data_IF_444465522652
#
_entry.id   IF_444465522652
#
_cell.length_a   1.000
_cell.length_b   1.000
_cell.length_c   1.000
_cell.angle_alpha   90.00
_cell.angle_beta   90.00
_cell.angle_gamma   90.00
#
_symmetry.space_group_name_H-M   'P 1'
#
loop_
_entity.id
_entity.type
_entity.pdbx_description
1 polymer ?
#
# COMPACT_ATOMS: atom_id res chain seq x y z
N UNK A 1 -25.65 -14.15 13.64
CA UNK A 1 -24.63 -13.29 13.46
C UNK A 1 -24.12 -12.66 12.54
N UNK A 2 -24.60 -11.08 12.71
CA UNK A 2 -24.48 -10.22 11.82
C UNK A 2 -23.14 -10.12 11.42
N UNK A 3 -22.26 -10.80 10.19
CA UNK A 3 -21.54 -10.26 9.64
C UNK A 3 -21.46 -8.71 9.21
N UNK A 4 -20.79 -7.89 10.34
CA UNK A 4 -21.01 -6.21 9.42
C UNK A 4 -20.38 -6.41 8.27
N UNK A 5 -20.46 -6.27 6.87
CA UNK A 5 -20.30 -6.01 5.88
C UNK A 5 -19.30 -4.80 5.79
N UNK A 6 -18.17 -5.13 6.67
CA UNK A 6 -17.31 -4.17 6.27
C UNK A 6 -16.21 -4.64 5.20
N UNK A 7 -15.77 -3.31 4.29
CA UNK A 7 -15.49 -3.86 3.08
C UNK A 7 -13.77 -4.28 3.01
N UNK A 8 -13.31 -3.73 4.26
CA UNK A 8 -11.81 -4.26 4.57
C UNK A 8 -11.78 -5.64 5.07
N UNK A 9 -12.66 -6.37 5.58
CA UNK A 9 -12.65 -7.93 5.51
C UNK A 9 -12.76 -8.79 4.64
N UNK A 10 -13.76 -8.25 3.96
CA UNK A 10 -14.15 -9.09 2.59
C UNK A 10 -13.13 -8.87 1.54
N UNK A 11 -12.24 -7.76 1.86
CA UNK A 11 -11.07 -7.32 0.55
C UNK A 11 -9.92 -8.52 1.39
N UNK A 12 -9.95 -8.56 2.48
CA UNK A 12 -8.85 -8.90 2.99
C UNK A 12 -9.04 -10.60 2.99
N UNK A 13 -10.22 -11.06 3.34
CA UNK A 13 -10.49 -12.49 3.02
C UNK A 13 -9.66 -13.12 1.74
N UNK A 14 -10.33 -12.09 0.73
CA UNK A 14 -9.75 -12.37 -0.78
C UNK A 14 -8.61 -12.21 -0.85
N UNK A 15 -7.70 -11.39 -1.09
CA UNK A 15 -6.32 -11.13 -0.88
C UNK A 15 -5.56 -12.33 -0.01
N UNK A 16 -5.97 -12.35 1.38
CA UNK A 16 -5.67 -13.84 2.15
C UNK A 16 -5.38 -15.17 1.39
N UNK A 17 -6.68 -15.63 0.66
CA UNK A 17 -6.92 -16.85 0.04
C UNK A 17 -5.80 -16.87 -1.21
N UNK A 18 -5.55 -15.66 -1.93
CA UNK A 18 -4.73 -15.24 -3.50
C UNK A 18 -2.92 -15.39 -2.23
N UNK A 19 -2.98 -14.68 -1.57
CA UNK A 19 -1.79 -14.92 -0.85
C UNK A 19 -1.19 -16.58 -0.74
N UNK A 20 -2.37 -17.41 -0.38
CA UNK A 20 -2.06 -18.49 0.02
C UNK A 20 -1.95 -19.58 -0.94
N UNK A 21 -2.23 -19.39 -2.07
CA UNK A 21 -2.33 -19.85 -3.65
C UNK A 21 -1.30 -19.87 -4.05
N UNK A 22 -0.87 -18.79 -4.25
CA UNK A 22 0.55 -18.16 -4.39
C UNK A 22 1.55 -18.94 -3.69
N UNK A 23 1.36 -19.17 -2.23
CA UNK A 23 2.75 -19.47 -1.29
C UNK A 23 3.31 -18.64 -0.75
N UNK A 24 3.08 -16.98 -0.50
CA UNK A 24 3.47 -16.20 -0.17
C UNK A 24 3.24 -15.59 0.96
N UNK A 25 3.87 -15.71 2.11
CA UNK A 25 3.84 -15.50 3.28
C UNK A 25 3.75 -14.16 3.53
N UNK A 26 2.57 -13.37 3.45
CA UNK A 26 2.44 -11.99 4.68
C UNK A 26 1.95 -12.05 5.55
N UNK A 27 2.06 -10.84 6.91
CA UNK A 27 1.38 -11.06 7.66
C UNK A 27 0.03 -10.14 7.34
N UNK A 28 -1.20 -10.46 8.33
CA UNK A 28 -2.27 -9.90 7.89
C UNK A 28 -2.39 -8.50 8.31
N UNK A 29 -1.53 -8.24 9.25
CA UNK A 29 -1.89 -6.48 9.21
C UNK A 29 -0.76 -5.44 7.97
N UNK A 30 0.20 -6.16 7.62
CA UNK A 30 0.62 -5.68 6.02
C UNK A 30 -0.19 -6.13 5.44
N UNK A 31 -1.61 -6.67 5.20
CA UNK A 31 -1.83 -6.41 4.09
C UNK A 31 -3.15 -5.99 4.31
N UNK A 32 -3.08 -5.27 5.49
CA UNK A 32 -4.61 -4.36 6.15
C UNK A 32 -3.63 -3.00 5.49
N UNK A 33 -2.69 -2.96 6.26
CA UNK A 33 -2.39 -1.34 5.57
C UNK A 33 -2.00 -1.36 3.90
N UNK A 34 -1.52 -1.83 3.46
CA UNK A 34 -1.31 -2.55 2.13
C UNK A 34 -3.09 -1.69 1.19
N UNK A 35 -4.00 -2.60 1.67
CA UNK A 35 -5.21 -2.49 1.15
C UNK A 35 -5.66 -1.17 1.51
N UNK A 36 -5.53 -0.35 2.50
CA UNK A 36 -5.80 1.13 2.93
C UNK A 36 -5.07 1.89 2.08
N UNK A 37 -3.98 1.76 1.88
CA UNK A 37 -2.89 2.17 0.98
C UNK A 37 -3.61 2.50 -0.75
N UNK A 38 -4.03 1.46 -1.42
CA UNK A 38 -4.40 1.12 -2.24
C UNK A 38 -5.54 1.70 -2.69
N UNK A 39 -6.27 2.08 -1.23
CA UNK A 39 -7.85 2.45 -1.62
C UNK A 39 -9.26 1.56 -2.03
N UNK A 40 -8.86 0.50 -1.77
CA UNK A 40 -9.61 -1.05 -1.75
C UNK A 40 -9.73 -1.27 -3.20
N UNK A 41 -8.64 -0.25 -4.40
CA UNK A 41 -8.31 -1.38 -5.67
C UNK A 41 -7.50 -2.70 -5.88
N UNK A 42 -8.21 -3.67 -5.86
CA UNK A 42 -8.23 -4.95 -6.11
C UNK A 42 -6.99 -5.26 -7.07
N UNK A 43 -6.95 -4.38 -8.06
CA UNK A 43 -5.86 -4.72 -9.28
C UNK A 43 -4.72 -4.18 -8.65
N UNK A 44 -4.52 -2.94 -8.19
CA UNK A 44 -3.33 -2.23 -7.80
C UNK A 44 -2.81 -3.28 -5.97
N UNK A 45 -3.68 -3.64 -5.48
CA UNK A 45 -3.52 -4.70 -4.35
C UNK A 45 -2.50 -6.22 -4.95
N UNK A 46 -3.22 -6.84 -6.11
CA UNK A 46 -2.50 -7.58 -6.62
C UNK A 46 -1.24 -7.42 -7.43
N UNK A 47 -1.37 -6.53 -8.31
CA UNK A 47 -0.03 -5.97 -8.95
C UNK A 47 1.47 -5.17 -7.64
N UNK A 48 0.54 -5.04 -6.39
CA UNK A 48 1.34 -4.67 -5.49
C UNK A 48 2.26 -6.05 -5.01
N UNK A 49 1.08 -7.00 -4.59
CA UNK A 49 1.77 -8.33 -4.07
C UNK A 49 2.69 -9.06 -5.25
N UNK A 50 2.06 -8.86 -6.64
CA UNK A 50 3.36 -9.55 -7.38
C UNK A 50 4.76 -9.17 -7.46
N UNK A 51 4.73 -7.50 -7.07
CA UNK A 51 6.54 -6.80 -6.96
C UNK A 51 6.90 -7.30 -5.40
N UNK A 52 6.12 -7.63 -4.82
CA UNK A 52 6.67 -8.49 -3.43
C UNK A 52 6.85 -9.68 -3.30
N UNK A 53 6.63 -11.00 -4.37
CA UNK A 53 6.77 -11.71 -4.39
C UNK A 53 7.41 -12.21 -4.72
N UNK A 54 7.88 -11.38 -6.34
CA UNK A 54 9.27 -11.21 -7.22
C UNK A 54 10.46 -10.63 -6.41
N UNK A 55 10.71 -9.90 -5.28
CA UNK A 55 11.70 -9.82 -3.77
C UNK A 55 11.86 -10.96 -3.17
N UNK A 56 10.76 -11.17 -2.53
CA UNK A 56 11.47 -11.77 -1.66
C UNK A 56 9.55 -12.68 -1.30
N UNK A 57 9.85 -14.00 -0.87
CA UNK A 57 8.99 -14.67 -1.00
C UNK A 57 8.75 -14.97 0.57
N UNK A 58 9.22 -14.56 1.62
CA UNK A 58 8.92 -14.51 3.01
C UNK A 58 9.24 -12.71 3.35
N UNK A 59 8.13 -12.49 3.60
CA UNK A 59 7.96 -10.57 3.34
C UNK A 59 8.14 -10.89 4.92
N UNK A 60 9.12 -10.06 5.80
CA UNK A 60 9.45 -9.44 6.75
C UNK A 60 8.21 -8.00 6.77
N UNK A 61 7.84 -8.18 8.30
CA UNK A 61 7.22 -6.96 8.47
C UNK A 61 7.17 -5.32 8.01
N UNK A 62 8.84 -5.16 8.31
CA UNK A 62 9.04 -4.03 8.04
C UNK A 62 9.48 -3.78 7.13
N UNK A 63 9.62 -4.73 5.72
CA UNK A 63 9.78 -4.39 4.50
C UNK A 63 8.77 -4.15 4.02
N UNK A 64 7.58 -4.69 4.41
CA UNK A 64 6.24 -4.70 3.87
C UNK A 64 5.51 -2.97 4.28
N UNK A 65 6.10 -2.38 5.39
CA UNK A 65 5.64 -1.15 5.51
C UNK A 65 6.51 -0.40 4.49
N UNK A 66 7.18 -0.58 4.07
CA UNK A 66 8.28 0.25 3.71
C UNK A 66 7.68 0.13 1.55
N UNK A 67 7.21 -0.76 1.56
CA UNK A 67 7.34 -1.32 -0.06
C UNK A 67 5.81 -0.64 0.15
N UNK A 68 4.59 -0.90 1.11
CA UNK A 68 3.19 -0.18 0.64
C UNK A 68 3.87 1.40 0.74
N UNK A 69 4.07 2.03 2.22
CA UNK A 69 4.73 4.05 2.01
C UNK A 69 4.90 4.00 0.17
N UNK A 70 6.09 3.30 -0.21
CA UNK A 70 6.69 3.49 -1.80
C UNK A 70 5.38 3.06 -2.45
N UNK A 71 4.46 2.49 -2.34
CA UNK A 71 3.23 1.53 -3.38
C UNK A 71 2.12 2.68 -3.14
N UNK A 72 2.02 3.82 -2.61
CA UNK A 72 0.80 5.03 -2.26
C UNK A 72 0.85 5.43 -3.70
N UNK A 73 0.13 5.69 -4.11
CA UNK A 73 -0.01 6.33 -5.36
C UNK A 73 -1.16 7.48 -5.36
N UNK A 74 -0.54 8.70 -5.91
CA UNK A 74 -0.89 9.84 -5.64
C UNK A 74 -2.27 10.14 -6.85
N UNK A 75 -2.41 9.26 -7.62
CA UNK A 75 -3.56 8.88 -8.98
C UNK A 75 -4.76 9.76 -8.55
N UNK A 76 -5.37 9.61 -7.11
CA UNK A 76 -6.41 10.28 -6.96
C UNK A 76 -5.94 12.08 -6.71
N UNK A 77 -4.99 12.41 -6.79
CA UNK A 77 -4.67 13.87 -6.07
C UNK A 77 -5.20 14.59 -6.85
N UNK A 78 -6.06 15.66 -7.46
CA UNK A 78 -6.18 16.82 -8.43
C UNK A 78 -4.72 17.71 -8.48
N UNK A 79 -4.11 17.77 -9.64
CA UNK A 79 -3.65 18.59 -9.98
C UNK A 79 -2.91 19.92 -9.10
N UNK A 80 -3.87 20.31 -8.19
CA UNK A 80 -4.04 21.53 -7.69
C UNK A 80 -3.51 20.99 -5.87
N UNK A 81 -4.22 19.67 -5.79
CA UNK A 81 -3.92 19.20 -4.54
C UNK A 81 -2.40 18.69 -4.52
N UNK A 82 -1.92 18.37 -5.57
CA UNK A 82 -0.42 17.62 -5.40
C UNK A 82 0.46 19.18 -5.67
N UNK A 83 -0.08 20.10 -6.10
CA UNK A 83 0.49 21.49 -6.01
C UNK A 83 0.79 22.03 -4.55
N UNK A 84 -0.01 21.63 -4.29
CA UNK A 84 -0.06 22.05 -2.54
C UNK A 84 0.33 21.06 -1.40
N UNK A 85 0.20 19.88 -1.70
CA UNK A 85 1.05 19.17 -0.98
C UNK A 85 2.60 18.51 -1.12
N UNK A 86 3.09 18.98 -1.97
CA UNK A 86 4.61 19.26 -2.92
C UNK A 86 5.18 20.34 -2.50
N UNK A 87 4.03 21.61 -2.46
CA UNK A 87 4.93 22.96 -1.31
C UNK A 87 4.87 22.68 -0.04
N UNK A 88 3.95 21.62 0.85
CA UNK A 88 4.11 21.39 2.15
C UNK A 88 5.31 20.48 2.70
N UNK A 89 5.52 19.52 1.45
CA UNK A 89 6.79 18.48 1.79
C UNK A 89 8.21 19.53 1.78
N UNK A 90 7.89 20.19 0.71
CA UNK A 90 8.65 21.22 0.65
C UNK A 90 9.26 21.81 2.11
N UNK A 91 8.64 22.43 2.72
CA UNK A 91 8.61 23.06 3.83
C UNK A 91 9.13 22.03 5.21
N UNK A 92 8.44 20.87 5.33
CA UNK A 92 8.55 20.13 6.09
C UNK A 92 10.31 19.05 5.85
N UNK A 93 10.81 19.10 4.92
CA UNK A 93 12.27 18.69 4.59
C UNK A 93 13.03 19.80 4.56
N UNK A 94 14.01 20.34 5.11
CA UNK A 94 14.96 21.50 4.87
C UNK A 94 16.06 21.33 4.08
N UNK A 95 16.12 19.98 3.83
CA UNK A 95 17.34 18.84 3.15
C UNK A 95 17.51 19.28 1.83
N UNK A 96 16.66 20.24 1.22
CA UNK A 96 15.88 19.97 -0.36
C UNK A 96 16.47 21.42 -1.26
N UNK A 97 17.22 22.43 -0.28
CA UNK A 97 17.41 23.54 -0.20
C UNK A 97 18.48 23.82 -0.81
N UNK A 98 19.71 23.32 -1.30
CA UNK A 98 20.93 23.46 -1.84
C UNK A 98 20.48 22.60 -3.16
N UNK A 99 20.04 22.53 -4.40
CA UNK A 99 20.63 22.35 -5.54
C UNK A 99 20.08 24.00 -6.70
N UNK A 100 20.84 24.79 -6.16
CA UNK A 100 21.09 25.68 -7.64
C UNK A 100 21.50 27.04 -6.53
#
# INVERSE_FOLDING_TARGET
MMVSDDPLNETLGLIMSICFKEGIKIKPEAIDDLIRGTDFDIRQIINNLSVVAAKEKNVSSEGAKKDASASKKDVRMIAFELLVQRHIRKLEEPSLRCVE
#
